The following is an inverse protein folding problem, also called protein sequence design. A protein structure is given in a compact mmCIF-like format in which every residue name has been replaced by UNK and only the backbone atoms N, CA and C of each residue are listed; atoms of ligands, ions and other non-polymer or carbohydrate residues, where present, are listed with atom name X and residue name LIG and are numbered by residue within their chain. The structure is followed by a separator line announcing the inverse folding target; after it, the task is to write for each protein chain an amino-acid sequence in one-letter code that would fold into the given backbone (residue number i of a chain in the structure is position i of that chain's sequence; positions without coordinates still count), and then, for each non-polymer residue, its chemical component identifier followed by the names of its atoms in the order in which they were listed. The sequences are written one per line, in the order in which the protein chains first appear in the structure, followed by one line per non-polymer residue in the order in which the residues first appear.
data_IF_317214008086
#
_entry.id   IF_317214008086
#
_cell.length_a   1.000
_cell.length_b   1.000
_cell.length_c   1.000
_cell.angle_alpha   90.00
_cell.angle_beta   90.00
_cell.angle_gamma   90.00
#
_symmetry.space_group_name_H-M   'P 1'
#
loop_
_entity.id
_entity.type
_entity.pdbx_description
1 polymer ?
#
# COMPACT_ATOMS: atom_id res chain seq x y z
N UNK A 1 2.74 7.00 -7.81
CA UNK A 1 3.21 8.45 -7.60
C UNK A 1 2.60 9.50 -8.42
N UNK A 2 2.92 11.00 -8.20
CA UNK A 2 2.69 11.67 -8.52
C UNK A 2 2.69 11.92 -10.24
N UNK A 3 1.53 12.37 -11.12
CA UNK A 3 1.26 12.87 -12.43
C UNK A 3 2.23 14.40 -12.48
N UNK A 4 3.14 13.98 -13.51
CA UNK A 4 3.30 15.53 -14.11
C UNK A 4 2.27 16.61 -14.71
N UNK A 5 1.01 16.19 -14.79
CA UNK A 5 0.23 17.28 -14.46
C UNK A 5 -0.09 17.99 -13.63
N UNK A 6 -0.04 17.01 -12.68
CA UNK A 6 -0.35 17.76 -11.11
C UNK A 6 1.10 18.62 -10.53
N UNK A 7 2.02 18.16 -11.06
CA UNK A 7 3.53 19.27 -10.80
C UNK A 7 3.22 20.13 -11.19
N UNK A 8 2.86 19.98 -12.65
CA UNK A 8 3.25 21.91 -13.45
C UNK A 8 2.33 22.39 -13.42
N UNK A 9 0.85 21.71 -13.14
CA UNK A 9 0.20 22.88 -12.92
C UNK A 9 -0.38 23.29 -11.33
N UNK A 10 0.15 22.85 -10.39
CA UNK A 10 0.20 22.95 -8.88
C UNK A 10 1.35 22.70 -8.12
N UNK A 11 2.47 23.51 -9.04
CA UNK A 11 3.81 23.37 -8.28
C UNK A 11 4.21 23.63 -7.05
N UNK A 12 3.36 25.16 -6.67
CA UNK A 12 3.44 25.60 -5.03
C UNK A 12 3.48 24.84 -3.90
N UNK A 13 1.91 24.47 -4.54
CA UNK A 13 0.65 23.67 -3.63
C UNK A 13 1.58 22.31 -3.28
N UNK A 14 2.11 21.33 -4.43
CA UNK A 14 2.33 20.71 -4.50
C UNK A 14 4.04 20.70 -3.83
N UNK A 15 4.92 21.71 -3.48
CA UNK A 15 5.81 21.59 -2.51
C UNK A 15 4.95 22.06 -1.16
N UNK A 16 4.64 23.07 -0.95
CA UNK A 16 3.84 22.96 0.18
C UNK A 16 3.07 21.96 1.18
N UNK A 17 2.38 21.12 0.17
CA UNK A 17 1.35 19.74 0.91
C UNK A 17 2.81 18.50 1.35
N UNK A 18 4.12 18.41 0.52
CA UNK A 18 4.69 18.02 0.46
C UNK A 18 5.90 17.90 2.26
N UNK A 19 5.76 19.14 2.11
CA UNK A 19 6.25 19.64 3.71
C UNK A 19 5.38 19.47 4.80
N UNK A 20 4.12 19.13 4.62
CA UNK A 20 3.28 18.67 5.72
C UNK A 20 4.12 17.38 6.22
N UNK A 21 4.49 16.46 5.42
CA UNK A 21 4.98 15.12 5.61
C UNK A 21 6.45 15.48 5.57
N UNK A 22 6.85 16.58 6.05
CA UNK A 22 8.34 16.93 6.25
C UNK A 22 9.38 16.72 5.58
N UNK A 23 8.63 16.44 3.97
CA UNK A 23 9.42 16.27 3.02
C UNK A 23 9.73 17.42 2.13
N UNK A 24 11.14 18.14 1.92
CA UNK A 24 11.57 18.98 1.37
C UNK A 24 12.03 18.46 -0.31
N UNK A 25 10.89 18.63 -1.06
CA UNK A 25 10.13 18.42 -2.75
C UNK A 25 10.92 19.23 -3.32
N UNK A 26 11.04 20.53 -3.04
CA UNK A 26 11.52 21.97 -4.20
C UNK A 26 11.78 21.69 -4.77
N UNK A 27 13.78 21.30 -4.57
CA UNK A 27 14.68 20.83 -5.86
C UNK A 27 14.37 19.48 -6.52
N UNK A 28 13.70 18.78 -6.30
CA UNK A 28 13.20 17.33 -7.11
C UNK A 28 12.18 18.19 -7.99
N UNK A 29 11.18 18.79 -7.54
CA UNK A 29 10.09 19.20 -8.40
C UNK A 29 10.95 19.99 -9.30
N UNK A 30 11.51 20.96 -8.89
CA UNK A 30 11.98 22.04 -10.55
C UNK A 30 12.87 21.10 -11.33
N UNK A 31 13.59 19.75 -10.64
CA UNK A 31 13.86 19.23 -11.78
C UNK A 31 13.25 18.19 -12.52
N UNK A 32 12.62 18.09 -11.91
CA UNK A 32 11.47 17.48 -12.77
C UNK A 32 10.97 18.07 -13.85
N UNK A 33 10.38 18.96 -13.72
CA UNK A 33 9.82 20.21 -14.79
C UNK A 33 10.92 20.66 -15.90
N UNK A 34 12.17 20.98 -15.23
CA UNK A 34 12.93 20.87 -16.33
C UNK A 34 13.54 19.59 -17.13
N UNK A 35 13.31 18.87 -16.97
CA UNK A 35 13.91 17.42 -17.27
C UNK A 35 12.30 17.21 -18.56
N UNK A 36 10.82 17.87 -18.02
CA UNK A 36 10.00 17.38 -18.54
C UNK A 36 9.94 18.72 -19.86
N UNK A 37 10.00 19.77 -19.75
CA UNK A 37 11.07 20.64 -20.84
C UNK A 37 11.70 20.06 -21.72
N UNK A 38 12.69 19.89 -21.06
CA UNK A 38 13.42 19.33 -22.69
C UNK A 38 13.46 17.94 -22.95
N UNK A 39 12.43 16.80 -22.05
CA UNK A 39 12.19 15.73 -23.41
C UNK A 39 10.63 16.13 -24.04
N UNK A 40 9.95 17.51 -23.97
CA UNK A 40 9.16 17.98 -24.85
C UNK A 40 10.11 18.93 -25.91
N UNK A 41 10.62 19.46 -25.75
CA UNK A 41 11.53 19.99 -26.64
C UNK A 41 12.10 19.06 -28.05
N UNK A 42 12.66 17.94 -27.28
CA UNK A 42 13.31 16.50 -27.88
C UNK A 42 12.24 15.79 -28.94
N UNK A 43 11.31 15.61 -28.00
CA UNK A 43 9.96 15.10 -28.86
C UNK A 43 9.72 15.76 -30.01
N UNK A 44 9.67 17.45 -29.70
CA UNK A 44 9.42 17.73 -31.25
C UNK A 44 9.77 18.44 -32.16
N UNK A 45 11.45 18.48 -31.70
CA UNK A 45 12.41 18.26 -32.72
C UNK A 45 12.43 16.80 -33.60
N UNK A 46 12.07 16.01 -33.12
CA UNK A 46 12.47 14.47 -33.21
C UNK A 46 10.82 13.99 -34.69
N UNK A 47 9.80 14.92 -34.05
CA UNK A 47 8.71 14.98 -34.78
C UNK A 47 8.97 15.46 -36.01
N UNK A 48 9.22 17.02 -36.12
CA UNK A 48 9.69 17.41 -37.03
C UNK A 48 10.67 16.97 -38.38
N UNK A 49 11.69 16.57 -37.36
CA UNK A 49 13.12 15.64 -38.53
C UNK A 49 12.31 14.48 -38.90
N UNK A 50 11.17 13.54 -38.86
CA UNK A 50 10.31 12.74 -39.23
C UNK A 50 9.44 12.93 -39.95
N UNK A 51 9.19 13.94 -39.55
CA UNK A 51 8.54 14.91 -41.27
C UNK A 51 8.75 15.18 -42.28
N UNK A 52 10.29 15.59 -41.92
CA UNK A 52 11.38 15.96 -42.77
C UNK A 52 12.23 14.81 -43.93
N UNK A 53 12.32 13.84 -43.01
CA UNK A 53 12.61 12.41 -43.80
C UNK A 53 11.34 11.72 -44.45
N UNK A 54 10.53 11.90 -44.22
CA UNK A 54 9.08 11.53 -45.24
C UNK A 54 9.30 12.27 -46.61
N UNK A 55 9.59 13.49 -46.38
CA UNK A 55 9.34 14.36 -47.56
C UNK A 55 10.63 14.33 -48.60
N UNK A 56 12.07 13.81 -47.55
CA UNK A 56 13.23 13.37 -48.42
C UNK A 56 12.99 12.01 -48.86
N UNK A 57 12.31 11.28 -48.42
CA UNK A 57 12.02 9.73 -49.04
C UNK A 57 10.86 10.16 -50.74
N UNK A 58 10.17 11.17 -49.84
CA UNK A 58 9.29 11.35 -51.56
C UNK A 58 9.96 11.63 -52.58
N UNK A 59 10.83 12.69 -52.63
CA UNK A 59 12.27 12.99 -53.23
C UNK A 59 13.22 12.57 -53.86
N UNK A 60 13.51 11.42 -53.38
CA UNK A 60 14.40 10.21 -53.73
C UNK A 60 13.50 9.50 -54.89
N UNK A 61 11.89 9.28 -54.48
CA UNK A 61 11.50 8.56 -55.71
C UNK A 61 11.56 9.00 -56.80
N UNK A 62 10.91 10.55 -56.54
CA UNK A 62 10.95 11.34 -57.90
C UNK A 62 11.82 11.23 -58.46
N UNK A 63 13.47 11.90 -58.16
CA UNK A 63 14.70 11.42 -58.38
C UNK A 63 15.00 10.15 -59.04
N UNK A 64 15.09 9.70 -58.64
CA UNK A 64 14.95 8.10 -59.39
C UNK A 64 13.72 8.04 -60.47
N UNK A 65 12.65 8.45 -60.77
CA UNK A 65 12.12 8.28 -61.67
C UNK A 65 12.68 8.96 -62.91
N UNK A 66 12.75 10.33 -62.54
CA UNK A 66 13.49 11.40 -63.77
C UNK A 66 14.88 10.56 -63.78
N UNK A 67 15.46 9.61 -63.69
CA UNK A 67 16.59 9.29 -63.84
C UNK A 67 17.70 10.14 -63.57
N UNK A 68 17.54 10.82 -62.76
CA UNK A 68 18.95 12.07 -61.74
C UNK A 68 19.22 11.41 -60.37
N UNK A 69 19.80 10.71 -61.10
CA UNK A 69 20.65 9.61 -59.86
C UNK A 69 21.69 10.26 -58.88
N UNK A 70 22.65 10.91 -59.37
CA UNK A 70 23.38 11.60 -58.23
C UNK A 70 22.79 13.15 -57.44
N UNK A 71 21.68 13.22 -57.62
CA UNK A 71 20.51 14.26 -56.91
C UNK A 71 19.96 13.28 -55.64
N UNK A 72 19.68 12.18 -56.40
CA UNK A 72 19.00 10.76 -55.69
C UNK A 72 20.22 10.50 -54.46
N UNK A 73 21.27 10.28 -54.77
CA UNK A 73 22.47 9.91 -53.54
C UNK A 73 22.62 11.33 -52.80
N UNK A 74 23.03 12.48 -53.01
CA UNK A 74 22.71 13.59 -52.32
C UNK A 74 21.53 13.22 -51.16
N UNK A 75 20.19 13.32 -51.67
CA UNK A 75 19.62 13.31 -50.70
C UNK A 75 19.67 12.25 -50.04
N UNK A 76 19.58 10.41 -50.39
CA UNK A 76 20.18 9.83 -49.24
C UNK A 76 21.20 9.88 -48.15
N UNK A 77 22.37 10.75 -48.50
CA UNK A 77 23.44 11.07 -47.54
C UNK A 77 22.71 11.93 -46.39
N UNK A 78 21.57 12.98 -47.06
CA UNK A 78 21.27 13.52 -45.91
C UNK A 78 20.15 13.01 -45.26
N UNK A 79 19.62 12.26 -45.33
CA UNK A 79 18.54 11.03 -44.64
C UNK A 79 19.41 10.52 -43.34
N UNK A 80 20.24 9.96 -44.31
CA UNK A 80 21.54 8.67 -43.70
C UNK A 80 22.51 9.80 -42.25
N UNK A 81 22.80 10.94 -42.44
CA UNK A 81 22.79 11.63 -41.77
C UNK A 81 21.98 11.88 -40.66
N UNK A 82 20.98 12.49 -40.94
CA UNK A 82 19.93 13.17 -39.71
C UNK A 82 19.31 12.24 -39.61
N UNK A 83 19.12 10.16 -39.68
CA UNK A 83 18.98 9.50 -38.62
C UNK A 83 19.34 9.23 -37.97
N UNK A 84 21.04 9.51 -38.32
CA UNK A 84 22.52 9.18 -37.27
C UNK A 84 22.09 10.38 -35.82
N UNK A 85 21.55 11.75 -36.40
CA UNK A 85 21.47 12.79 -35.26
C UNK A 85 20.17 12.35 -34.88
N UNK A 86 19.07 11.39 -35.10
CA UNK A 86 17.95 11.25 -34.53
C UNK A 86 18.22 10.50 -33.38
N UNK A 87 19.18 9.42 -33.69
CA UNK A 87 19.13 8.77 -32.32
C UNK A 87 19.89 9.31 -31.24
N UNK A 88 20.98 10.34 -31.20
CA UNK A 88 21.20 10.91 -30.00
C UNK A 88 20.06 11.68 -29.21
N UNK A 89 18.77 12.22 -29.95
CA UNK A 89 17.61 12.63 -29.85
C UNK A 89 17.00 11.92 -29.26
N UNK A 90 16.66 10.84 -29.43
CA UNK A 90 15.87 10.08 -28.95
C UNK A 90 16.94 8.90 -27.70
N UNK A 91 17.84 8.93 -27.49
CA UNK A 91 18.59 8.60 -26.12
C UNK A 91 18.80 9.45 -24.94
N UNK A 92 18.49 11.01 -25.55
CA UNK A 92 18.04 12.00 -24.58
C UNK A 92 17.15 12.31 -23.94
N UNK A 93 16.19 11.68 -24.69
CA UNK A 93 14.30 11.74 -24.30
C UNK A 93 14.49 10.67 -23.26
N UNK A 94 15.15 8.94 -23.77
CA UNK A 94 14.68 7.79 -23.04
C UNK A 94 15.40 8.20 -21.71
N UNK A 95 16.79 9.14 -21.32
CA UNK A 95 17.12 9.28 -20.39
C UNK A 95 16.22 10.69 -19.37
N UNK A 96 16.27 11.24 -20.06
CA UNK A 96 15.23 12.47 -19.06
C UNK A 96 13.89 11.24 -18.68
N UNK A 97 13.30 11.08 -19.74
CA UNK A 97 12.16 9.96 -19.31
C UNK A 97 12.46 9.07 -17.35
N UNK A 98 13.48 8.29 -17.87
CA UNK A 98 14.39 7.35 -16.66
C UNK A 98 14.86 8.47 -15.72
N UNK A 99 15.01 9.55 -15.52
CA UNK A 99 15.50 10.22 -14.71
C UNK A 99 14.30 10.51 -13.99
N UNK A 100 13.34 11.60 -14.63
CA UNK A 100 12.06 11.95 -14.37
C UNK A 100 11.40 10.90 -13.36
N UNK A 101 11.00 9.45 -14.07
CA UNK A 101 10.59 7.95 -12.88
C UNK A 101 11.40 7.93 -12.35
N UNK A 102 13.02 7.90 -11.92
CA UNK A 102 13.96 7.64 -10.87
C UNK A 102 13.62 8.58 -9.37
N UNK A 103 13.06 10.12 -10.22
CA UNK A 103 13.22 10.70 -9.08
C UNK A 103 11.56 11.02 -8.77
N UNK A 104 10.56 10.18 -9.60
CA UNK A 104 9.11 10.58 -9.15
C UNK A 104 8.61 9.54 -7.91
N UNK A 105 10.01 8.35 -8.00
CA UNK A 105 9.83 7.02 -7.00
C UNK A 105 10.41 8.03 -5.90
N UNK A 106 11.34 8.97 -5.33
CA UNK A 106 11.60 8.99 -4.21
C UNK A 106 10.60 10.45 -3.80
N UNK A 107 9.26 11.31 -4.23
CA UNK A 107 8.87 11.76 -3.83
C UNK A 107 7.32 10.86 -3.30
N UNK A 108 7.06 11.19 -1.54
CA UNK A 108 5.51 10.71 -1.40
C UNK A 108 4.36 11.43 -2.17
N UNK A 109 3.58 10.49 -1.76
CA UNK A 109 1.85 11.30 -2.03
C UNK A 109 1.48 12.64 -1.24
N UNK A 110 0.89 13.03 -1.83
CA UNK A 110 0.73 14.71 -0.90
C UNK A 110 -0.74 14.26 -0.40
N UNK A 111 -0.33 14.62 1.26
CA UNK A 111 -1.39 14.57 2.18
C UNK A 111 -2.82 15.63 1.16
N UNK A 112 -3.81 15.23 1.66
CA UNK A 112 -5.25 15.70 1.37
C UNK A 112 -5.12 16.87 2.66
N UNK A 113 -5.98 17.45 2.80
CA UNK A 113 -6.45 19.14 3.63
C UNK A 113 -6.93 18.62 4.81
N UNK A 114 -7.42 17.38 5.14
CA UNK A 114 -7.55 16.66 6.30
C UNK A 114 -7.13 16.40 7.26
N UNK A 115 -5.55 16.13 6.78
CA UNK A 115 -4.40 15.22 7.41
C UNK A 115 -3.80 17.08 8.23
N UNK A 116 -3.99 16.57 9.84
CA UNK A 116 -2.90 17.49 10.77
C UNK A 116 -1.60 17.71 10.53
N UNK A 117 -0.92 18.95 10.88
CA UNK A 117 0.36 19.10 10.94
C UNK A 117 0.73 18.35 12.23
N UNK A 118 2.40 17.35 12.25
CA UNK A 118 2.86 17.19 13.42
C UNK A 118 3.77 16.26 12.50
N UNK A 119 5.02 15.81 13.91
CA UNK A 119 6.37 15.13 13.66
C UNK A 119 5.93 13.71 13.61
N UNK A 120 5.12 13.43 14.62
CA UNK A 120 5.57 11.77 15.45
C UNK A 120 4.18 11.12 15.81
N UNK A 121 3.49 9.75 16.39
CA UNK A 121 2.52 9.46 16.61
C UNK A 121 1.75 10.20 17.62
N UNK A 122 2.58 11.16 18.36
CA UNK A 122 2.50 11.83 19.90
C UNK A 122 0.64 12.80 19.23
N UNK A 123 1.45 13.42 17.85
CA UNK A 123 0.49 14.07 17.36
C UNK A 123 -0.88 14.29 16.26
N UNK A 124 -0.75 12.76 16.28
CA UNK A 124 -2.51 12.26 16.01
C UNK A 124 -3.20 12.69 16.57
N UNK A 125 -4.59 12.39 15.94
CA UNK A 125 -5.50 13.30 16.49
C UNK A 125 -6.48 12.18 16.67
N UNK A 126 -7.07 11.93 18.35
CA UNK A 126 -8.14 10.87 18.78
C UNK A 126 -9.54 11.53 17.29
N UNK A 127 -10.27 11.12 17.03
CA UNK A 127 -11.50 11.13 16.49
C UNK A 127 -12.93 10.81 16.92
N UNK A 128 -12.52 9.62 17.21
CA UNK A 128 -13.61 8.45 17.98
C UNK A 128 -12.73 7.37 18.71
N UNK A 129 -13.87 7.07 20.23
CA UNK A 129 -13.08 6.48 20.86
C UNK A 129 -14.37 5.29 21.26
N UNK A 130 -14.19 4.20 21.70
CA UNK A 130 -15.25 3.53 22.55
C UNK A 130 -14.77 1.92 23.31
N UNK A 131 -15.92 1.31 23.06
CA UNK A 131 -16.14 0.49 24.65
C UNK A 131 -15.28 0.40 25.82
N UNK A 132 -15.45 -0.65 26.74
CA UNK A 132 -14.87 -0.63 28.22
C UNK A 132 -13.29 -1.00 28.25
N UNK A 133 -12.67 -0.57 28.80
CA UNK A 133 -11.27 -0.76 29.25
C UNK A 133 -11.57 -1.41 30.75
N UNK A 134 -11.71 -2.97 30.72
CA UNK A 134 -11.86 -3.80 31.99
C UNK A 134 -10.94 -3.22 33.39
N UNK A 135 -11.43 -3.24 34.31
CA UNK A 135 -10.75 -3.10 35.35
C UNK A 135 -10.11 -4.97 36.05
N UNK A 136 -8.64 -4.73 35.83
CA UNK A 136 -8.12 -6.19 35.54
C UNK A 136 -7.48 -5.84 37.32
N UNK A 137 -7.59 -7.10 38.03
CA UNK A 137 -6.73 -7.28 39.11
C UNK A 137 -5.14 -7.18 39.00
N UNK A 138 -4.73 -7.18 39.86
CA UNK A 138 -3.03 -6.63 40.21
C UNK A 138 -2.74 -8.15 40.05
N UNK A 139 -3.27 -9.16 39.62
CA UNK A 139 -2.66 -10.46 39.22
C UNK A 139 -2.58 -10.76 37.66
N UNK A 140 -3.24 -9.58 37.02
CA UNK A 140 -3.48 -9.68 35.41
C UNK A 140 -2.09 -10.05 34.78
N UNK A 141 -2.38 -11.07 33.96
CA UNK A 141 -0.84 -11.63 33.03
C UNK A 141 -1.42 -10.52 31.57
N UNK A 142 0.21 -10.51 30.64
CA UNK A 142 -0.17 -10.10 29.69
C UNK A 142 0.46 -11.47 29.02
N UNK A 143 -0.11 -10.96 27.45
CA UNK A 143 -0.78 -12.36 26.74
C UNK A 143 0.30 -13.66 26.70
N UNK A 144 1.66 -13.18 26.91
CA UNK A 144 2.83 -14.53 26.52
C UNK A 144 2.74 -15.18 27.29
N UNK A 145 2.17 -14.70 28.47
CA UNK A 145 2.27 -15.37 30.40
C UNK A 145 0.79 -15.77 30.08
N UNK A 146 -0.26 -15.92 29.32
CA UNK A 146 -1.47 -16.56 29.09
C UNK A 146 -1.35 -17.18 28.01
N UNK A 147 -0.42 -17.09 27.28
CA UNK A 147 -0.35 -18.12 26.16
C UNK A 147 0.50 -19.03 26.99
N UNK A 148 1.44 -19.18 27.84
CA UNK A 148 2.14 -20.42 28.48
C UNK A 148 1.19 -20.98 29.41
N UNK A 149 0.56 -20.33 30.27
CA UNK A 149 -0.40 -20.50 31.39
C UNK A 149 -1.68 -22.01 30.87
N UNK A 150 -1.97 -21.34 28.97
CA UNK A 150 -2.66 -22.40 28.44
C UNK A 150 -2.60 -22.86 27.68
N UNK A 151 -0.85 -23.09 27.01
CA UNK A 151 -0.45 -23.32 25.94
C UNK A 151 -0.71 -23.40 25.00
N UNK A 152 -1.42 -21.80 24.39
CA UNK A 152 -1.76 -21.51 23.05
C UNK A 152 -0.98 -20.81 21.92
N UNK A 153 0.35 -20.71 22.69
CA UNK A 153 1.37 -19.98 21.74
C UNK A 153 2.79 -20.68 22.03
N UNK A 154 3.84 -20.79 21.34
CA UNK A 154 5.04 -21.58 21.51
C UNK A 154 5.75 -20.82 21.02
N UNK A 155 6.58 -19.83 21.57
CA UNK A 155 7.55 -18.98 21.01
C UNK A 155 8.80 -19.49 21.06
N UNK A 156 9.25 -20.25 21.89
CA UNK A 156 10.54 -21.22 21.92
C UNK A 156 10.46 -21.95 20.80
N UNK A 157 9.51 -23.26 20.13
CA UNK A 157 9.24 -23.58 19.48
C UNK A 157 9.82 -22.79 17.69
N UNK A 158 9.12 -21.50 18.19
CA UNK A 158 9.15 -20.58 16.63
C UNK A 158 11.01 -20.11 16.78
N UNK A 159 11.27 -19.93 17.84
CA UNK A 159 12.73 -19.59 17.58
C UNK A 159 13.70 -21.15 17.09
N UNK A 160 12.94 -21.84 17.55
CA UNK A 160 13.97 -23.40 17.33
C UNK A 160 13.58 -23.49 15.80
N UNK A 161 12.88 -23.39 15.47
CA UNK A 161 12.51 -23.66 13.37
C UNK A 161 12.58 -22.74 12.71
N UNK A 162 12.96 -21.14 13.22
CA UNK A 162 12.91 -20.23 12.24
C UNK A 162 14.33 -19.32 12.86
N UNK A 163 13.37 -18.88 14.21
CA UNK A 163 14.45 -17.51 14.71
C UNK A 163 13.26 -16.54 15.34
N UNK A 164 13.42 -15.49 16.32
CA UNK A 164 12.60 -14.50 16.66
C UNK A 164 11.69 -14.27 16.32
N UNK A 165 10.43 -13.62 16.61
CA UNK A 165 9.51 -13.37 15.80
C UNK A 165 8.30 -14.44 14.99
N UNK A 166 8.37 -15.31 15.38
CA UNK A 166 7.98 -16.79 14.70
C UNK A 166 7.11 -17.55 15.28
N UNK A 167 5.83 -17.53 16.18
CA UNK A 167 4.92 -18.23 17.20
C UNK A 167 4.74 -19.18 15.94
N UNK A 168 4.81 -20.83 17.19
CA UNK A 168 3.88 -21.71 17.11
C UNK A 168 2.42 -21.12 17.91
N UNK A 169 1.68 -21.45 17.09
CA UNK A 169 0.14 -21.37 17.27
C UNK A 169 -0.45 -23.22 17.89
N UNK A 170 -0.58 -23.21 18.58
CA UNK A 170 -1.03 -24.48 19.48
C UNK A 170 -2.56 -24.78 19.79
N UNK A 171 -3.41 -26.18 19.97
CA UNK A 171 -4.89 -26.43 20.65
C UNK A 171 -5.56 -25.01 20.01
N UNK A 172 -5.73 -25.08 21.45
CA UNK A 172 -7.23 -23.49 21.64
C UNK A 172 -6.68 -21.90 20.85
N UNK A 173 -5.53 -21.94 20.68
CA UNK A 173 -4.55 -20.78 20.07
C UNK A 173 -5.11 -20.94 18.98
N UNK A 174 -4.38 -22.03 18.75
CA UNK A 174 -4.31 -22.28 16.29
C UNK A 174 -6.19 -22.36 16.30
N UNK A 175 -6.86 -23.06 16.97
CA UNK A 175 -8.32 -22.60 16.81
C UNK A 175 -8.56 -21.44 16.99
N UNK A 176 -8.49 -20.77 17.75
CA UNK A 176 -8.93 -18.98 17.85
C UNK A 176 -8.17 -18.13 16.96
N UNK A 177 -7.06 -18.62 16.39
CA UNK A 177 -6.70 -17.70 15.06
C UNK A 177 -7.08 -18.07 13.89
N UNK A 178 -7.37 -19.50 13.72
CA UNK A 178 -8.60 -19.45 12.53
C UNK A 178 -9.92 -18.80 12.76
N UNK A 179 -10.65 -19.03 13.77
CA UNK A 179 -11.79 -18.06 13.87
C UNK A 179 -11.77 -17.18 13.68
N UNK A 180 -10.61 -15.99 13.99
CA UNK A 180 -10.66 -14.91 13.73
C UNK A 180 -10.45 -14.50 12.38
N UNK A 181 -10.09 -15.34 11.59
CA UNK A 181 -9.65 -15.26 10.00
C UNK A 181 -10.74 -15.63 9.74
N UNK A 182 -11.97 -16.68 9.76
CA UNK A 182 -13.51 -17.00 9.36
C UNK A 182 -13.88 -15.33 9.35
N UNK A 183 -14.25 -15.21 10.92
CA UNK A 183 -14.70 -14.31 11.23
C UNK A 183 -14.61 -12.61 10.29
N UNK A 184 -13.15 -12.75 9.99
CA UNK A 184 -13.26 -10.67 9.66
C UNK A 184 -13.10 -11.56 8.09
N UNK A 185 -13.45 -12.61 7.77
CA UNK A 185 -13.74 -12.78 5.95
C UNK A 185 -15.04 -13.13 5.74
N UNK A 186 -16.02 -13.66 7.00
CA UNK A 186 -17.50 -13.58 6.45
C UNK A 186 -18.31 -12.46 6.68
N UNK A 187 -17.51 -11.19 7.44
CA UNK A 187 -17.94 -9.89 8.21
C UNK A 187 -17.52 -8.70 6.84
N UNK A 188 -16.32 -9.42 6.18
CA UNK A 188 -16.07 -8.77 4.65
C UNK A 188 -17.17 -8.87 3.74
N UNK A 189 -17.42 -10.29 3.40
CA UNK A 189 -18.13 -10.86 2.59
C UNK A 189 -19.90 -10.37 2.83
N UNK A 190 -20.53 -10.11 4.32
CA UNK A 190 -21.25 -9.46 4.43
C UNK A 190 -21.64 -8.60 4.11
N UNK A 191 -19.98 -6.89 4.00
CA UNK A 191 -19.74 -6.16 3.51
C UNK A 191 -19.76 -5.40 2.15
N UNK A 192 -20.42 -6.87 1.36
CA UNK A 192 -19.95 -6.78 -0.45
C UNK A 192 -18.56 -6.77 -0.78
N UNK A 193 -17.65 -7.36 0.32
CA UNK A 193 -16.23 -7.34 -0.72
C UNK A 193 -16.47 -9.03 -1.25
N UNK A 194 -15.54 -8.93 -2.35
CA UNK A 194 -15.36 -10.39 -3.01
C UNK A 194 -14.00 -11.06 -2.39
N UNK A 195 -14.11 -11.85 -1.99
CA UNK A 195 -12.97 -12.91 -1.22
C UNK A 195 -12.21 -13.56 -2.35
N UNK A 196 -10.52 -13.10 -1.96
CA UNK A 196 -9.73 -13.22 -2.79
C UNK A 196 -8.30 -14.25 -2.08
N UNK A 197 -7.58 -15.08 -2.77
CA UNK A 197 -7.00 -16.15 -2.56
C UNK A 197 -5.71 -15.76 -3.09
N UNK A 198 -4.99 -14.54 -2.29
CA UNK A 198 -4.04 -14.24 -3.57
C UNK A 198 -2.31 -15.31 -3.27
N UNK A 199 -1.38 -14.97 -4.12
CA UNK A 199 0.15 -15.72 -3.97
C UNK A 199 0.56 -15.02 -2.87
N UNK A 200 1.68 -15.76 -1.72
CA UNK A 200 2.48 -15.09 -1.06
C UNK A 200 3.71 -14.21 -1.44
N UNK A 201 4.24 -14.95 -2.69
CA UNK A 201 5.33 -14.24 -3.10
C UNK A 201 4.83 -13.32 -4.14
N UNK A 202 5.65 -12.37 -4.45
CA UNK A 202 4.88 -11.63 -5.90
C UNK A 202 6.09 -10.88 -6.45
N UNK A 203 6.12 -10.55 -8.04
CA UNK A 203 7.38 -10.21 -8.50
C UNK A 203 7.34 -8.57 -8.70
N UNK A 204 8.68 -8.20 -8.68
CA UNK A 204 9.08 -6.73 -8.42
C UNK A 204 8.44 -5.54 -8.85
N UNK A 205 8.11 -6.04 -10.01
CA UNK A 205 6.94 -4.88 -10.65
C UNK A 205 5.49 -4.77 -9.65
N UNK A 206 5.21 -5.71 -9.10
CA UNK A 206 4.23 -5.48 -7.98
C UNK A 206 4.40 -4.78 -6.70
N UNK A 207 5.40 -5.11 -5.91
CA UNK A 207 6.34 -4.05 -5.50
C UNK A 207 6.35 -2.66 -5.36
N UNK A 208 6.59 -2.59 -6.85
CA UNK A 208 6.45 -1.00 -7.44
C UNK A 208 5.29 -0.36 -7.54
N UNK A 209 4.38 -1.64 -7.95
CA UNK A 209 2.78 -0.58 -8.11
C UNK A 209 2.18 -0.41 -6.85
N UNK A 210 2.45 -1.05 -5.63
CA UNK A 210 1.83 -0.20 -4.21
C UNK A 210 2.85 0.66 -3.37
N UNK A 211 4.03 0.57 -3.76
CA UNK A 211 5.30 1.26 -3.34
C UNK A 211 5.79 0.97 -2.45
N UNK A 212 5.81 -0.61 -2.05
CA UNK A 212 7.08 -1.10 -1.47
C UNK A 212 8.55 -1.17 -1.62
N UNK A 213 8.35 -1.01 -3.38
CA UNK A 213 9.49 -1.15 -3.92
C UNK A 213 9.57 0.47 -4.41
N UNK A 214 10.98 1.02 -4.16
CA UNK A 214 12.20 0.96 -3.77
C UNK A 214 12.15 0.50 -2.35
N UNK A 215 12.65 -0.41 -1.86
CA UNK A 215 12.63 -0.41 -0.31
C UNK A 215 13.43 -0.01 0.48
N UNK A 216 13.49 1.37 0.92
CA UNK A 216 14.69 1.89 1.19
C UNK A 216 14.65 1.42 3.05
N UNK A 217 13.69 1.22 3.31
CA UNK A 217 14.11 0.48 4.93
C UNK A 217 14.38 -1.01 5.15
N UNK A 218 14.66 -1.26 3.84
CA UNK A 218 14.86 -2.56 4.35
C UNK A 218 14.02 -4.46 4.77
N UNK A 219 12.09 -3.54 4.39
CA UNK A 219 11.39 -4.57 5.52
C UNK A 219 10.92 -5.75 4.55
N UNK A 220 11.17 -6.15 3.08
CA UNK A 220 10.99 -7.00 2.64
C UNK A 220 12.07 -8.42 2.52
N UNK A 221 11.41 -9.49 2.56
CA UNK A 221 12.00 -10.63 2.15
C UNK A 221 12.07 -10.82 0.81
N UNK A 222 13.59 -11.50 0.31
CA UNK A 222 13.20 -11.16 -0.99
C UNK A 222 14.13 -12.37 -1.10
N UNK A 223 13.17 -13.51 -2.36
CA UNK A 223 14.17 -14.64 -2.90
C UNK A 223 15.23 -14.03 -3.79
N UNK A 224 16.45 -14.13 -4.06
CA UNK A 224 17.34 -13.44 -4.77
C UNK A 224 17.28 -14.41 -6.17
N UNK A 225 16.98 -16.06 -5.30
CA UNK A 225 17.24 -16.49 -6.54
C UNK A 225 15.88 -16.64 -7.66
N UNK A 226 15.02 -15.70 -7.26
CA UNK A 226 14.09 -15.84 -8.31
C UNK A 226 13.41 -14.89 -8.85
N UNK A 227 14.10 -13.81 -7.88
CA UNK A 227 13.76 -12.15 -8.17
C UNK A 227 12.25 -12.17 -7.10
N UNK A 228 12.19 -12.52 -6.40
CA UNK A 228 10.61 -12.96 -5.95
C UNK A 228 10.51 -12.63 -4.64
N UNK A 229 9.43 -11.38 -3.77
CA UNK A 229 9.26 -10.73 -2.65
C UNK A 229 8.14 -11.59 -2.04
N UNK A 230 8.48 -11.88 -0.74
CA UNK A 230 7.28 -12.37 0.03
C UNK A 230 6.49 -11.05 0.27
N UNK A 231 5.32 -11.33 0.58
CA UNK A 231 4.35 -10.17 0.81
C UNK A 231 4.26 -9.80 2.58
N UNK A 232 4.27 -8.29 2.42
CA UNK A 232 4.54 -7.69 3.61
C UNK A 232 2.64 -7.37 4.22
N UNK A 233 1.58 -7.36 2.81
CA UNK A 233 0.82 -7.41 3.41
C UNK A 233 -0.32 -7.62 2.15
N UNK A 234 -1.37 -8.29 1.86
CA UNK A 234 -1.78 -8.77 0.82
C UNK A 234 -2.53 -7.79 0.01
N UNK A 235 -2.33 -6.40 0.58
CA UNK A 235 -2.56 -4.85 -0.50
C UNK A 235 -1.89 -5.13 -1.64
N UNK A 236 -0.26 -5.89 -2.11
CA UNK A 236 0.18 -5.88 -2.45
C UNK A 236 0.10 -6.61 -3.57
N UNK A 237 -0.56 -8.09 -3.33
CA UNK A 237 -0.76 -8.68 -4.83
C UNK A 237 -2.24 -8.17 -5.26
N UNK A 238 -3.61 -7.92 -3.98
CA UNK A 238 -5.03 -7.96 -4.36
C UNK A 238 -4.83 -6.51 -5.47
N UNK A 239 -4.31 -5.40 -4.83
CA UNK A 239 -4.68 -4.17 -5.56
C UNK A 239 -3.48 -4.21 -7.23
N UNK A 240 -2.39 -5.10 -7.28
CA UNK A 240 -1.71 -5.75 -8.31
C UNK A 240 -2.55 -6.53 -8.95
N UNK A 241 -3.95 -6.70 -9.26
CA UNK A 241 -4.76 -7.94 -9.79
C UNK A 241 -5.10 -6.98 -10.92
N UNK A 242 -5.09 -5.39 -10.87
CA UNK A 242 -5.55 -4.29 -11.43
C UNK A 242 -4.31 -3.69 -12.34
N UNK A 243 -3.18 -4.07 -12.28
CA UNK A 243 -2.32 -3.79 -12.78
C UNK A 243 -2.43 -3.60 -14.31
N UNK A 244 -2.86 -2.27 -14.82
CA UNK A 244 -2.47 -2.21 -16.96
C UNK A 244 -4.03 -2.25 -16.93
N UNK A 245 -5.04 -1.72 -15.99
CA UNK A 245 -6.54 -2.22 -16.27
C UNK A 245 -7.07 -0.97 -16.81
N UNK A 246 -8.06 -1.56 -17.53
CA UNK A 246 -8.92 -0.35 -18.02
C UNK A 246 -10.34 -0.59 -17.76
N UNK A 247 -11.46 -0.40 -16.44
CA UNK A 247 -12.46 -0.32 -16.20
C UNK A 247 -13.59 0.36 -16.84
N UNK A 248 -14.25 0.08 -17.34
CA UNK A 248 -15.65 0.89 -17.34
C UNK A 248 -16.18 1.47 -16.38
N UNK A 249 -16.31 3.19 -16.66
CA UNK A 249 -17.18 3.68 -14.91
C UNK A 249 -17.78 2.66 -14.53
N UNK A 250 -18.99 2.24 -14.96
CA UNK A 250 -20.22 1.54 -14.51
C UNK A 250 -19.07 0.08 -13.55
N UNK A 251 -18.31 -0.48 -13.48
CA UNK A 251 -17.56 -1.57 -13.14
C UNK A 251 -16.93 -1.16 -12.19
N UNK A 252 -16.87 0.41 -11.31
CA UNK A 252 -16.58 0.59 -9.99
C UNK A 252 -17.72 1.09 -9.16
N UNK A 253 -17.28 0.99 -7.67
CA UNK A 253 -16.58 0.29 -7.26
C UNK A 253 -16.17 -1.24 -7.02
N UNK A 254 -14.31 -1.59 -7.14
CA UNK A 254 -14.19 -2.91 -7.38
C UNK A 254 -13.44 -3.18 -5.36
N UNK A 255 -14.39 -4.09 -4.99
CA UNK A 255 -14.18 -4.21 -3.56
C UNK A 255 -13.84 -6.02 -3.42
N UNK A 256 -12.35 -6.23 -2.68
CA UNK A 256 -11.65 -7.10 -2.14
C UNK A 256 -11.40 -7.46 -1.11
N UNK A 257 -11.40 -8.52 -0.26
CA UNK A 257 -10.96 -8.84 0.87
C UNK A 257 -10.15 -10.38 1.01
N UNK A 258 -8.68 -10.41 1.85
CA UNK A 258 -7.78 -11.72 1.20
C UNK A 258 -7.54 -11.91 2.60
N UNK A 259 -7.23 -12.85 3.21
CA UNK A 259 -6.24 -13.13 4.25
C UNK A 259 -5.37 -14.06 3.57
N UNK A 260 -3.91 -13.08 3.65
CA UNK A 260 -2.64 -13.78 3.76
C UNK A 260 -1.67 -13.75 4.99
N UNK A 261 -0.51 -14.83 5.21
CA UNK A 261 0.68 -14.31 5.96
C UNK A 261 1.15 -13.55 5.73
N UNK A 262 1.66 -12.36 6.22
CA UNK A 262 1.99 -11.33 6.08
C UNK A 262 3.89 -11.55 6.36
N UNK A 263 4.85 -11.14 6.15
CA UNK A 263 6.44 -10.92 5.85
C UNK A 263 7.20 -9.64 6.02
N UNK A 264 7.99 -9.58 7.58
CA UNK A 264 8.23 -7.99 7.25
C UNK A 264 9.55 -8.68 8.12
N UNK A 265 10.42 -7.49 7.91
CA UNK A 265 11.97 -8.22 8.05
C UNK A 265 12.37 -7.57 9.47
N UNK A 266 11.04 -6.54 10.02
CA UNK A 266 11.03 -5.91 10.92
C UNK A 266 12.44 -4.97 11.52
N UNK A 267 13.25 -4.32 10.45
CA UNK A 267 14.30 -3.97 10.56
C UNK A 267 14.44 -2.65 11.35
N UNK A 268 15.15 -3.04 12.62
CA UNK A 268 15.44 -1.42 13.62
C UNK A 268 14.81 -1.78 15.01
N UNK A 269 14.28 -2.80 14.58
CA UNK A 269 13.02 -3.16 16.03
C UNK A 269 13.83 -3.83 17.04
N UNK A 270 13.76 -3.14 18.31
CA UNK A 270 14.52 -4.05 19.35
C UNK A 270 13.75 -3.61 20.92
N UNK A 271 14.05 -4.20 21.91
CA UNK A 271 13.20 -4.28 23.01
C UNK A 271 11.87 -4.49 23.49
N UNK A 272 11.46 -4.00 24.26
CA UNK A 272 9.91 -4.43 24.75
C UNK A 272 9.06 -4.53 24.04
N UNK A 273 8.92 -3.92 22.96
CA UNK A 273 7.83 -4.00 21.45
C UNK A 273 7.95 -4.95 20.78
N UNK A 274 9.31 -5.75 21.20
CA UNK A 274 9.40 -7.08 20.16
C UNK A 274 9.02 -8.29 21.24
N UNK A 275 8.35 -8.05 22.08
CA UNK A 275 7.67 -9.41 22.97
C UNK A 275 6.32 -9.85 22.83
N UNK A 276 6.01 -11.16 22.77
CA UNK A 276 4.91 -11.95 22.70
C UNK A 276 4.62 -11.74 21.38
N UNK A 277 3.07 -11.08 20.94
CA UNK A 277 2.71 -10.87 19.61
C UNK A 277 2.42 -9.33 19.55
N UNK A 278 3.30 -8.83 19.57
CA UNK A 278 3.29 -6.84 19.82
C UNK A 278 4.01 -6.61 18.17
N UNK A 279 4.63 -7.32 17.85
CA UNK A 279 5.93 -7.15 16.67
C UNK A 279 6.28 -8.34 16.43
N UNK A 280 5.94 -8.77 14.96
CA UNK A 280 6.28 -10.35 14.38
C UNK A 280 7.05 -10.48 13.16
N UNK A 281 8.09 -11.26 12.53
CA UNK A 281 8.54 -11.45 11.24
C UNK A 281 7.17 -12.05 10.56
N UNK A 282 6.76 -12.99 11.21
CA UNK A 282 5.31 -13.52 10.00
C UNK A 282 3.80 -13.55 11.28
N UNK A 283 3.41 -13.00 10.57
CA UNK A 283 1.73 -12.79 11.21
C UNK A 283 0.91 -12.85 10.00
N UNK A 284 -0.31 -12.95 10.18
CA UNK A 284 -1.67 -13.62 9.52
C UNK A 284 -2.45 -11.63 10.06
N UNK A 285 -3.22 -11.49 8.37
CA UNK A 285 -3.86 -10.05 8.65
C UNK A 285 -4.97 -10.44 7.50
N UNK A 286 -6.13 -9.94 7.73
CA UNK A 286 -6.96 -10.12 6.60
C UNK A 286 -6.89 -8.60 6.13
N UNK A 287 -7.19 -8.63 4.99
CA UNK A 287 -6.85 -7.09 4.21
C UNK A 287 -8.22 -6.88 3.21
N UNK A 288 -8.69 -5.40 3.50
CA UNK A 288 -9.48 -5.17 2.41
C UNK A 288 -9.16 -4.12 1.85
N UNK A 289 -9.46 -4.25 0.06
CA UNK A 289 -9.05 -3.60 -0.88
C UNK A 289 -10.44 -2.79 -1.77
N UNK A 290 -10.32 -1.44 -1.70
CA UNK A 290 -11.19 -1.07 -2.90
C UNK A 290 -10.30 -0.16 -4.17
N UNK A 291 -10.70 -0.69 -5.29
CA UNK A 291 -10.56 0.74 -6.71
C UNK A 291 -12.33 1.39 -6.74
N UNK A 292 -11.43 2.58 -6.45
CA UNK A 292 -12.46 3.74 -6.35
C UNK A 292 -12.73 4.75 -7.88
N UNK A 293 -13.76 4.93 -8.04
CA UNK A 293 -14.09 6.74 -8.60
C UNK A 293 -13.43 7.20 -7.79
N UNK A 294 -12.92 8.63 -8.20
CA UNK A 294 -12.28 9.80 -8.00
C UNK A 294 -12.97 10.03 -6.71
N UNK A 295 -14.67 10.34 -7.04
CA UNK A 295 -15.33 11.64 -6.34
C UNK A 295 -15.95 10.66 -5.22
N UNK A 296 -16.11 9.33 -5.13
CA UNK A 296 -16.47 8.55 -4.39
C UNK A 296 -15.49 7.51 -3.28
N UNK A 297 -14.64 8.13 -3.23
CA UNK A 297 -13.21 7.39 -2.72
C UNK A 297 -13.14 8.00 -1.07
N UNK A 298 -13.65 9.27 -0.58
CA UNK A 298 -13.61 9.75 0.52
C UNK A 298 -15.03 9.46 0.98
N UNK A 299 -15.95 8.17 0.64
CA UNK A 299 -17.08 7.96 1.22
C UNK A 299 -16.89 6.47 1.21
N UNK A 300 -15.41 6.04 0.28
CA UNK A 300 -15.64 4.79 0.64
C UNK A 300 -14.19 4.41 1.96
N UNK A 301 -13.75 5.34 2.30
CA UNK A 301 -12.94 5.47 3.33
C UNK A 301 -13.51 5.43 4.30
N UNK A 302 -14.70 5.84 4.94
CA UNK A 302 -15.83 5.90 5.71
C UNK A 302 -16.72 4.67 5.91
N UNK A 303 -17.07 3.83 4.70
CA UNK A 303 -17.25 3.05 4.93
C UNK A 303 -16.34 2.21 5.52
N UNK A 304 -15.16 2.25 4.93
CA UNK A 304 -14.12 0.75 5.31
C UNK A 304 -13.83 1.35 6.93
N UNK A 305 -13.98 2.58 7.51
CA UNK A 305 -14.19 2.87 8.90
C UNK A 305 -14.47 2.22 9.72
N UNK A 306 -15.56 2.16 9.15
CA UNK A 306 -17.06 1.75 10.06
C UNK A 306 -17.27 0.23 9.80
N UNK A 307 -16.87 -0.46 8.67
CA UNK A 307 -16.34 -1.80 9.02
C UNK A 307 -15.76 -2.66 10.02
N UNK A 308 -13.96 -1.71 10.01
CA UNK A 308 -12.95 -1.59 11.06
C UNK A 308 -13.83 -1.53 12.68
N UNK A 309 -14.36 -0.52 12.54
CA UNK A 309 -14.90 -0.20 14.29
C UNK A 309 -15.84 -1.48 14.36
N UNK A 310 -17.08 -1.91 13.24
CA UNK A 310 -17.64 -2.86 14.06
C UNK A 310 -16.86 -4.09 14.23
N UNK A 311 -15.64 -4.37 13.69
CA UNK A 311 -15.41 -5.62 13.80
C UNK A 311 -14.70 -5.75 15.06
N UNK A 312 -13.49 -4.53 15.70
CA UNK A 312 -13.67 -4.36 16.55
C UNK A 312 -14.43 -4.17 18.21
N UNK A 313 -15.51 -3.48 17.75
CA UNK A 313 -17.03 -3.66 18.68
C UNK A 313 -17.20 -5.38 18.96
N UNK A 314 -17.42 -5.77 17.72
CA UNK A 314 -17.96 -7.15 17.58
C UNK A 314 -16.95 -8.22 18.68
N UNK A 315 -15.68 -7.53 19.01
CA UNK A 315 -14.73 -8.63 19.46
C UNK A 315 -14.79 -7.85 21.29
N UNK A 316 -15.54 -6.92 21.15
CA UNK A 316 -15.89 -6.43 22.98
C UNK A 316 -14.49 -6.08 23.09
N UNK A 317 -13.73 -5.40 22.69
CA UNK A 317 -12.76 -4.75 23.16
C UNK A 317 -12.57 -3.06 23.07
N UNK A 318 -12.18 -2.74 24.20
CA UNK A 318 -11.68 -1.02 24.22
C UNK A 318 -11.05 -0.55 22.85
N UNK A 319 -11.58 0.45 22.01
CA UNK A 319 -10.86 1.30 21.31
C UNK A 319 -11.17 2.78 20.75
N UNK A 320 -9.95 3.17 20.16
CA UNK A 320 -10.05 4.24 19.43
C UNK A 320 -9.30 4.59 18.07
N UNK A 321 -9.82 5.33 17.19
CA UNK A 321 -9.42 5.73 15.89
C UNK A 321 -8.69 7.35 15.98
N UNK A 322 -7.55 7.29 15.18
CA UNK A 322 -6.92 8.39 14.77
C UNK A 322 -6.82 8.64 14.06
N UNK A 323 -6.53 9.91 13.36
CA UNK A 323 -6.11 10.24 12.25
C UNK A 323 -4.86 10.69 12.25
N UNK A 324 -3.75 9.82 10.99
CA UNK A 324 -2.81 10.19 11.34
C UNK A 324 -2.35 11.86 10.97
N UNK A 325 -1.18 12.30 11.82
CA UNK A 325 -0.36 13.44 11.03
C UNK A 325 0.43 13.37 9.85
N UNK A 326 0.93 14.24 9.52
CA UNK A 326 2.01 14.21 8.40
C UNK A 326 3.09 13.45 8.34
N UNK A 327 3.54 13.78 10.00
CA UNK A 327 4.92 13.23 10.29
C UNK A 327 4.89 11.69 10.07
N UNK A 328 3.64 11.05 10.78
CA UNK A 328 3.33 9.87 10.67
C UNK A 328 2.75 8.99 9.73
N UNK A 329 2.52 9.42 8.66
CA UNK A 329 1.75 8.76 7.63
C UNK A 329 2.56 8.12 6.83
N UNK A 330 2.07 6.84 6.30
CA UNK A 330 3.01 6.26 5.10
C UNK A 330 2.93 6.98 4.05
N UNK A 331 4.77 6.66 3.49
CA UNK A 331 4.91 7.13 1.94
C UNK A 331 4.11 7.35 1.48
N UNK A 332 3.13 6.34 0.65
CA UNK A 332 2.26 6.22 -0.15
C UNK A 332 0.66 7.23 -0.22
N UNK A 333 0.09 7.31 1.21
CA UNK A 333 -0.97 7.39 1.82
C UNK A 333 -1.41 9.02 1.37
N UNK A 334 -2.56 9.20 0.96
CA UNK A 334 -3.11 10.62 1.13
C UNK A 334 -3.65 11.00 2.69
N UNK A 335 -4.32 10.31 3.03
CA UNK A 335 -4.79 10.59 4.64
C UNK A 335 -4.75 9.01 5.15
N UNK A 336 -4.96 8.41 6.53
CA UNK A 336 -4.51 7.16 6.76
C UNK A 336 -5.53 7.37 8.32
N UNK A 337 -5.80 6.49 8.91
CA UNK A 337 -6.82 6.12 10.22
C UNK A 337 -6.43 4.94 10.37
N UNK A 338 -5.86 5.19 11.82
CA UNK A 338 -4.87 3.98 12.46
C UNK A 338 -6.37 3.74 13.64
N UNK A 339 -6.62 2.24 13.63
CA UNK A 339 -7.34 1.63 14.90
C UNK A 339 -6.40 1.32 15.82
N UNK A 340 -6.57 1.42 16.96
CA UNK A 340 -5.65 0.73 18.63
C UNK A 340 -7.24 0.31 19.24
N UNK A 341 -6.45 -0.47 20.13
CA UNK A 341 -7.51 -1.56 20.95
C UNK A 341 -6.33 -1.18 22.58
N UNK A 342 -6.93 -1.17 23.13
CA UNK A 342 -6.54 -1.22 24.88
C UNK A 342 -5.65 -2.62 25.28
N UNK A 343 -4.76 -2.87 25.85
CA UNK A 343 -3.94 -4.18 25.70
C UNK A 343 -4.51 -4.05 27.64
N UNK A 344 -5.14 -4.55 28.42
CA UNK A 344 -5.39 -4.16 29.81
C UNK A 344 -4.19 -4.50 31.08
N UNK A 345 -3.42 -5.34 30.30
CA UNK A 345 -2.41 -6.01 31.40
C UNK A 345 -1.28 -5.17 30.72
N UNK A 346 -1.15 -4.51 29.42
CA UNK A 346 0.51 -3.85 29.23
C UNK A 346 -0.15 -2.68 29.60
N UNK A 347 -0.83 -1.95 30.18
CA UNK A 347 -1.98 -0.74 30.11
C UNK A 347 -0.91 -0.04 28.69
N UNK A 348 -1.62 -0.04 27.48
CA UNK A 348 -1.17 0.49 26.37
C UNK A 348 -2.24 0.73 25.44
N UNK A 349 -2.13 0.84 24.55
CA UNK A 349 -2.76 0.93 23.00
C UNK A 349 -2.22 0.20 22.05
N UNK A 350 -2.33 -0.80 21.42
CA UNK A 350 -1.84 -1.10 20.52
C UNK A 350 -2.73 -1.31 19.10
N UNK A 351 -1.62 -0.89 17.69
CA UNK A 351 -2.49 -0.86 16.46
C UNK A 351 -2.75 -2.09 15.81
N UNK A 352 -4.09 -2.05 15.19
CA UNK A 352 -4.51 -3.55 14.90
C UNK A 352 -5.00 -3.07 13.79
N UNK A 353 -5.06 -1.86 12.86
CA UNK A 353 -5.15 -1.35 12.11
C UNK A 353 -4.72 -0.99 11.30
N UNK A 354 -4.41 -0.21 10.18
CA UNK A 354 -4.47 1.04 9.39
C UNK A 354 -5.80 1.33 8.54
N UNK A 355 -6.59 1.85 7.77
CA UNK A 355 -7.33 2.59 6.87
C UNK A 355 -6.85 3.40 6.14
N UNK A 356 -6.37 3.28 5.00
CA UNK A 356 -5.60 4.50 3.86
C UNK A 356 -6.22 4.66 2.87
N UNK A 357 -6.68 6.00 2.05
CA UNK A 357 -6.55 6.13 0.93
C UNK A 357 -5.62 6.79 0.41
N UNK A 358 -5.43 6.41 -0.96
CA UNK A 358 -3.95 6.57 -1.57
C UNK A 358 -4.21 7.61 -3.15
N UNK A 359 -5.67 7.80 -3.43
CA UNK A 359 -6.34 8.78 -4.14
C UNK A 359 -5.40 7.94 -5.87
N UNK A 360 -4.94 9.05 -5.96
CA UNK A 360 -4.27 8.03 -7.38
C UNK A 360 -2.75 7.67 -7.62
N UNK A 361 -2.10 8.01 -6.24
CA UNK A 361 -0.87 7.72 -6.31
C UNK A 361 -0.28 6.29 -6.68
N UNK A 362 -0.90 5.60 -6.55
CA UNK A 362 -1.06 4.03 -6.91
C UNK A 362 -1.70 3.53 -7.95
N UNK A 363 -2.90 3.81 -8.22
CA UNK A 363 -3.45 3.87 -9.67
C UNK A 363 -2.18 4.32 -10.40
N UNK A 364 -2.01 5.16 -10.40
CA UNK A 364 -0.81 5.99 -11.67
C UNK A 364 0.68 5.09 -11.73
N UNK A 365 0.89 4.43 -10.89
CA UNK A 365 2.14 3.56 -11.06
C UNK A 365 1.71 2.08 -11.20
N UNK A 366 0.59 1.37 -11.05
CA UNK A 366 -0.17 0.85 -11.39
C UNK A 366 -1.00 0.68 -13.36
N UNK A 367 -0.92 1.90 -13.35
CA UNK A 367 -1.56 2.04 -14.94
C UNK A 367 -3.10 1.50 -14.62
N UNK A 368 -4.21 1.71 -13.38
CA UNK A 368 -5.13 1.48 -13.05
C UNK A 368 -5.95 2.79 -13.58
N UNK A 369 -6.86 2.52 -14.25
CA UNK A 369 -7.64 3.72 -15.19
C UNK A 369 -9.26 3.06 -14.98
N UNK A 370 -10.10 4.04 -15.54
CA UNK A 370 -11.25 3.95 -15.71
C UNK A 370 -11.36 4.96 -17.01
N UNK A 371 -12.46 3.87 -17.80
CA UNK A 371 -12.97 4.97 -19.38
C UNK A 371 -14.46 5.79 -18.94
N UNK A 372 -14.10 7.12 -18.73
CA UNK A 372 -15.54 8.10 -18.12
C UNK A 372 -15.82 8.45 -19.51
N UNK A 373 -17.20 9.08 -18.65
CA UNK A 373 -18.34 9.63 -19.58
C UNK A 373 -17.70 9.79 -21.21
N UNK A 374 -16.62 10.96 -20.80
CA UNK A 374 -16.19 11.61 -21.54
C UNK A 374 -15.32 11.31 -22.57
N UNK A 375 -15.43 9.73 -22.58
CA UNK A 375 -14.62 8.89 -23.58
C UNK A 375 -13.15 8.98 -23.10
N UNK A 376 -12.69 9.38 -22.28
CA UNK A 376 -11.11 9.50 -22.02
C UNK A 376 -10.83 8.26 -20.95
N UNK A 377 -9.50 8.20 -20.76
CA UNK A 377 -8.76 7.37 -19.34
C UNK A 377 -8.85 8.37 -18.34
N UNK A 378 -9.03 8.07 -17.04
CA UNK A 378 -8.94 8.83 -15.59
C UNK A 378 -8.10 7.62 -14.83
N UNK A 379 -7.11 8.48 -13.96
CA UNK A 379 -6.96 7.36 -13.00
C UNK A 379 -8.10 6.72 -12.11
N UNK A 380 -8.05 5.76 -11.25
CA UNK A 380 -8.88 5.02 -10.25
C UNK A 380 -8.23 5.80 -8.82
N UNK A 381 -8.88 5.58 -7.75
CA UNK A 381 -8.33 6.02 -6.78
C UNK A 381 -8.41 4.64 -6.18
N UNK A 382 -7.40 4.27 -5.20
CA UNK A 382 -7.12 2.81 -3.92
C UNK A 382 -7.24 3.28 -2.75
N UNK A 383 -8.01 2.57 -2.19
CA UNK A 383 -8.01 2.44 -0.55
C UNK A 383 -7.61 0.86 0.09
N UNK A 384 -7.00 1.11 0.94
CA UNK A 384 -6.79 -0.19 1.87
C UNK A 384 -7.16 -0.49 3.26
N UNK A 385 -7.26 -1.40 3.70
CA UNK A 385 -7.92 -1.26 5.41
C UNK A 385 -6.86 -2.97 6.16
N UNK A 386 -6.30 -2.72 7.10
CA UNK A 386 -6.60 -4.21 7.80
C UNK A 386 -7.65 -4.57 8.41
N UNK A 387 -8.22 -5.40 8.18
CA UNK A 387 -9.53 -5.99 8.99
C UNK A 387 -9.50 -7.43 9.81
N UNK A 388 -9.18 -7.58 10.33
CA UNK A 388 -7.36 -6.37 11.20
C UNK A 388 -6.10 -7.91 10.92
N UNK A 389 -4.88 -7.05 11.66
CA UNK A 389 -3.95 -7.39 11.92
C UNK A 389 -4.27 -8.56 13.38
N UNK A 390 -4.08 -9.61 13.34
CA UNK A 390 -4.19 -11.06 14.23
C UNK A 390 -3.58 -10.95 15.33
N UNK A 391 -2.12 -10.66 15.18
CA UNK A 391 -1.53 -10.98 16.37
C UNK A 391 -2.03 -9.52 17.45
N UNK A 392 -2.30 -8.69 17.32
CA UNK A 392 -2.29 -7.86 18.34
C UNK A 392 -3.39 -7.66 18.73
N UNK A 393 -4.88 -8.13 17.92
CA UNK A 393 -6.19 -8.79 18.41
C UNK A 393 -6.18 -9.78 19.08
N UNK A 394 -5.24 -11.29 18.92
CA UNK A 394 -5.10 -11.88 19.70
C UNK A 394 -4.71 -11.56 21.17
N UNK A 395 -3.59 -10.93 21.13
CA UNK A 395 -2.95 -10.04 22.62
C UNK A 395 -4.20 -9.56 23.42
N UNK A 396 -4.84 -9.01 22.41
CA UNK A 396 -5.52 -7.69 23.49
C UNK A 396 -7.07 -8.89 24.08
N UNK A 397 -7.35 -9.79 22.73
CA UNK A 397 -8.17 -10.52 23.29
C UNK A 397 -7.74 -11.09 24.71
N UNK A 398 -6.94 -12.08 24.73
CA UNK A 398 -6.32 -13.16 25.86
C UNK A 398 -6.45 -11.97 27.26
N UNK A 399 -5.74 -10.66 26.97
CA UNK A 399 -5.46 -9.86 28.25
C UNK A 399 -6.55 -9.71 28.39
N UNK A 400 -7.71 -8.84 28.18
CA UNK A 400 -8.87 -8.33 28.06
C UNK A 400 -10.12 -8.82 28.79
N UNK A 401 -10.25 -10.36 28.52
CA UNK A 401 -11.33 -11.15 28.66
C UNK A 401 -10.85 -12.53 29.67
N UNK A 402 -9.64 -12.01 30.31
CA UNK A 402 -9.09 -12.92 31.11
C UNK A 402 -10.10 -12.76 31.95
N UNK A 403 -9.90 -13.75 33.05
CA UNK A 403 -10.75 -14.27 34.43
C UNK A 403 -10.21 -15.58 35.22
N UNK A 404 -10.79 -14.93 37.11
CA UNK A 404 -9.68 -16.26 37.36
C UNK A 404 -9.89 -17.56 36.92
N UNK A 405 -11.75 -18.17 36.21
CA UNK A 405 -11.44 -19.40 35.46
C UNK A 405 -10.97 -20.12 34.53
N UNK A 406 -10.68 -18.41 33.69
CA UNK A 406 -9.67 -18.83 31.66
C UNK A 406 -10.06 -17.57 31.45
N UNK A 407 -9.89 -17.71 29.43
CA UNK A 407 -10.37 -16.48 29.23
C UNK A 407 -11.41 -16.81 28.56
N UNK A 408 -12.40 -15.53 28.66
CA UNK A 408 -13.72 -15.84 27.86
C UNK A 408 -13.39 -15.56 26.32
N UNK A 409 -14.39 -16.11 25.22
CA UNK A 409 -14.40 -15.59 24.11
C UNK A 409 -15.75 -14.63 23.90
N UNK A 410 -15.28 -13.62 23.26
CA UNK A 410 -16.50 -12.93 22.60
C UNK A 410 -17.64 -13.70 21.76
N UNK A 411 -19.15 -13.16 21.91
CA UNK A 411 -19.60 -13.82 21.94
C UNK A 411 -19.75 -14.41 20.04
N UNK A 412 -19.42 -13.10 19.55
CA UNK A 412 -19.39 -13.53 17.64
C UNK A 412 -17.99 -13.93 17.47
N UNK A 413 -17.21 -14.70 18.44
CA UNK A 413 -16.15 -15.90 17.78
C UNK A 413 -16.40 -16.93 18.33
N UNK A 414 -17.72 -17.17 19.39
CA UNK A 414 -18.54 -18.71 19.90
C UNK A 414 -18.82 -19.38 18.82
N UNK A 415 -18.76 -19.39 17.29
CA UNK A 415 -19.27 -20.00 16.27
C UNK A 415 -18.24 -20.93 16.03
N UNK A 416 -17.53 -19.95 15.37
CA UNK A 416 -15.77 -20.04 15.12
C UNK A 416 -14.93 -21.32 15.72
N UNK A 417 -15.33 -20.67 16.72
CA UNK A 417 -14.33 -21.53 17.99
C UNK A 417 -14.79 -22.60 18.19
N UNK A 418 -15.71 -23.15 18.24
CA UNK A 418 -16.70 -24.04 18.95
C UNK A 418 -16.33 -24.57 20.65
N UNK A 419 -15.93 -23.54 21.33
CA UNK A 419 -16.16 -22.73 22.80
C UNK A 419 -16.11 -21.45 22.98
N UNK A 420 -16.80 -21.42 24.31
CA UNK A 420 -16.49 -20.10 24.96
C UNK A 420 -15.55 -19.88 26.37
N UNK A 421 -14.71 -20.71 26.45
CA UNK A 421 -13.86 -20.35 27.46
C UNK A 421 -12.51 -21.23 26.62
N UNK A 422 -11.21 -20.50 27.57
CA UNK A 422 -10.12 -20.70 27.55
C UNK A 422 -9.81 -21.26 28.88
N UNK A 423 -9.40 -22.25 29.54
CA UNK A 423 -9.39 -22.71 30.58
C UNK A 423 -8.11 -23.71 30.83
#
# INVERSE_FOLDING_TARGET
MLTLDVIKNRTEEVIARLAVKHFDGREKIERIIELDKTRRTSQNELDARLAELKKMAAEIGKFMKEGKKDEAEAVKERVADMKAGNVAIEEDMVAAEREITDILLTIPNLPCDAVPEGRTAEDNIVEKEGGVIPQLGDDALPHWELAKKYDLIDFELGVKITGAGFPVYKGKGARLQRALISFFLDRAREAGYLEIQPPYVVNEASGYGTGQLPDKEGQMYCCTADNLYLIPTAEVPVTNLYRDVIFNESDLPVKNAAYSACFRREAGSYGKDVRGLNRLHQFDKVEIVQIQHPDHSAAALEEMKDHVQGLVEALELPWHILRLCGGDMSFTSAITFDFEVYSAAQKRWLEVSSVSNFESYQANRLKCRYRGADKKTHLCHTLNGSALALPRIMAALLENHQTPEGIRIPRALVPYTGFDMID
#
